data_IF_828292057059
#
_entry.id   IF_828292057059
#
_cell.length_a   1.000
_cell.length_b   1.000
_cell.length_c   1.000
_cell.angle_alpha   90.00
_cell.angle_beta   90.00
_cell.angle_gamma   90.00
#
_symmetry.space_group_name_H-M   'P 1'
#
loop_
_entity.id
_entity.type
_entity.pdbx_description
1 polymer ?
#
# COMPACT_ATOMS: atom_id res chain seq x y z
N UNK A 1 -8.01 -7.83 -21.20
CA UNK A 1 -8.32 -6.30 -20.41
C UNK A 1 -7.85 -6.57 -18.92
N UNK A 2 -7.61 -5.42 -18.74
CA UNK A 2 -6.27 -5.46 -17.35
C UNK A 2 -7.30 -6.47 -15.83
N UNK A 3 -6.95 -6.83 -15.06
CA UNK A 3 -7.77 -8.44 -14.40
C UNK A 3 -7.63 -6.97 -13.22
N UNK A 4 -8.61 -6.62 -12.69
CA UNK A 4 -9.27 -6.02 -11.64
C UNK A 4 -9.56 -6.32 -10.64
N UNK A 5 -7.86 -6.32 -9.53
CA UNK A 5 -7.87 -7.08 -8.27
C UNK A 5 -7.81 -6.03 -7.20
N UNK A 6 -8.82 -5.79 -6.16
CA UNK A 6 -9.04 -5.36 -5.12
C UNK A 6 -8.35 -5.86 -3.83
N UNK A 7 -7.13 -4.99 -3.23
CA UNK A 7 -7.06 -5.52 -2.04
C UNK A 7 -7.36 -4.55 -0.62
N UNK A 8 -8.35 -5.54 -0.10
CA UNK A 8 -9.05 -4.48 1.03
C UNK A 8 -8.97 -4.78 2.60
N UNK A 9 -8.56 -4.29 3.12
CA UNK A 9 -7.94 -4.22 4.77
C UNK A 9 -9.53 -3.76 5.35
N UNK A 10 -10.14 -4.49 5.67
CA UNK A 10 -11.62 -4.13 6.26
C UNK A 10 -11.21 -4.80 8.32
N UNK A 11 -11.16 -3.59 9.20
CA UNK A 11 -10.21 -4.20 10.76
C UNK A 11 -9.60 -4.97 10.52
N UNK A 12 -9.29 -6.57 10.72
CA UNK A 12 -7.91 -6.68 11.15
C UNK A 12 -8.09 -8.26 9.57
N UNK A 13 -8.89 -7.95 8.94
CA UNK A 13 -9.14 -8.87 7.68
C UNK A 13 -8.54 -8.50 6.94
N UNK A 14 -7.06 -8.60 6.12
CA UNK A 14 -7.19 -8.81 4.38
C UNK A 14 -7.77 -9.71 3.81
N UNK A 15 -8.50 -9.22 2.62
CA UNK A 15 -8.98 -9.33 0.86
C UNK A 15 -8.44 -9.66 0.18
N UNK A 16 -8.46 -10.46 -0.80
CA UNK A 16 -7.70 -10.05 -2.00
C UNK A 16 -9.10 -10.32 -2.68
N UNK A 17 -9.97 -10.01 -3.63
CA UNK A 17 -10.82 -9.63 -4.26
C UNK A 17 -10.33 -9.60 -5.83
N UNK A 18 -10.41 -10.90 -6.32
CA UNK A 18 -10.39 -11.43 -7.92
C UNK A 18 -11.77 -10.78 -8.52
N UNK A 19 -12.67 -9.37 -9.21
CA UNK A 19 -13.73 -9.23 -9.98
C UNK A 19 -13.96 -10.27 -10.67
N UNK A 20 -13.24 -10.68 -11.73
CA UNK A 20 -13.33 -10.93 -12.75
C UNK A 20 -13.68 -12.78 -12.94
N UNK A 21 -12.84 -13.45 -11.56
CA UNK A 21 -13.32 -14.79 -11.16
C UNK A 21 -14.19 -15.01 -9.74
N UNK A 22 -14.48 -13.69 -10.15
CA UNK A 22 -15.39 -14.03 -8.24
C UNK A 22 -15.04 -14.41 -7.68
N UNK A 23 -13.70 -14.64 -6.96
CA UNK A 23 -13.58 -14.47 -5.78
C UNK A 23 -12.49 -13.64 -4.90
N UNK A 24 -12.94 -13.99 -3.63
CA UNK A 24 -12.59 -13.37 -2.39
C UNK A 24 -11.61 -14.55 -1.63
N UNK A 25 -10.57 -14.16 -1.52
CA UNK A 25 -9.72 -14.79 -0.82
C UNK A 25 -9.18 -13.97 0.70
N UNK A 26 -9.15 -14.61 1.81
CA UNK A 26 -8.73 -13.78 3.19
C UNK A 26 -7.15 -14.02 3.14
N UNK A 27 -6.58 -13.20 3.11
CA UNK A 27 -4.94 -13.11 3.10
C UNK A 27 -4.85 -13.91 4.55
N UNK A 28 -4.64 -14.74 5.18
CA UNK A 28 -4.05 -15.40 6.31
C UNK A 28 -2.65 -14.54 7.03
N UNK A 29 -2.33 -13.71 6.24
CA UNK A 29 -0.28 -13.17 7.15
C UNK A 29 -1.06 -11.86 8.25
N UNK A 30 -0.56 -12.25 8.99
CA UNK A 30 -0.41 -11.46 10.26
C UNK A 30 0.23 -10.28 10.50
N UNK A 31 1.43 -10.15 9.58
CA UNK A 31 2.53 -9.41 9.67
C UNK A 31 2.71 -8.22 8.21
N UNK A 32 1.68 -7.14 8.28
CA UNK A 32 1.97 -6.35 7.18
C UNK A 32 3.16 -5.79 7.34
N UNK A 33 3.72 -5.81 8.54
CA UNK A 33 4.94 -4.61 8.62
C UNK A 33 5.82 -4.94 7.65
N UNK A 34 6.03 -5.64 6.70
CA UNK A 34 6.76 -5.73 5.36
C UNK A 34 6.25 -5.16 4.08
N UNK A 35 4.97 -4.51 3.94
CA UNK A 35 4.39 -3.98 2.76
C UNK A 35 4.37 -2.73 2.98
N UNK A 36 4.20 -2.15 1.76
CA UNK A 36 4.44 -0.77 1.86
C UNK A 36 2.82 0.14 2.72
N UNK A 37 1.66 -0.67 2.52
CA UNK A 37 0.60 -0.91 3.67
C UNK A 37 0.68 -0.06 5.01
N UNK A 38 1.71 -1.09 5.46
CA UNK A 38 2.01 -0.77 6.60
C UNK A 38 2.03 0.59 7.66
N UNK A 39 2.93 1.58 6.35
CA UNK A 39 2.92 2.61 6.38
C UNK A 39 1.90 3.69 5.93
N UNK A 40 0.87 3.31 5.68
CA UNK A 40 -0.65 4.17 5.52
C UNK A 40 -0.83 3.90 6.35
N UNK A 41 -1.29 2.83 6.68
CA UNK A 41 -2.54 2.34 8.34
C UNK A 41 -1.95 2.88 9.19
N UNK A 42 -0.40 2.87 9.70
CA UNK A 42 0.10 3.15 11.09
C UNK A 42 0.59 4.16 10.80
N UNK A 43 0.40 5.15 11.97
CA UNK A 43 1.75 6.24 12.36
C UNK A 43 2.65 5.99 13.17
N UNK A 44 4.10 5.95 12.35
CA UNK A 44 5.11 5.46 13.24
C UNK A 44 5.67 6.12 14.64
N UNK A 45 5.42 5.28 15.35
CA UNK A 45 5.52 5.63 16.74
C UNK A 45 6.90 6.24 17.14
N UNK A 46 7.56 5.82 16.33
CA UNK A 46 9.27 5.73 17.43
C UNK A 46 10.29 6.28 16.06
N UNK A 47 11.17 7.30 16.35
CA UNK A 47 12.32 7.51 15.16
C UNK A 47 12.84 6.63 14.43
N UNK A 48 12.91 5.09 14.72
CA UNK A 48 13.77 3.96 14.45
C UNK A 48 12.63 3.47 13.38
N UNK A 49 11.50 4.03 13.51
CA UNK A 49 10.63 4.27 12.13
C UNK A 49 10.09 5.42 11.15
N UNK A 50 11.08 6.55 11.51
CA UNK A 50 10.69 7.10 10.40
C UNK A 50 12.10 7.96 9.17
N UNK A 51 11.43 7.49 7.76
CA UNK A 51 12.06 7.75 6.99
C UNK A 51 13.23 8.57 6.67
N UNK A 52 14.68 7.74 6.27
CA UNK A 52 15.35 8.77 6.89
C UNK A 52 16.04 9.26 5.09
N UNK A 53 15.98 10.39 5.27
CA UNK A 53 16.41 11.07 3.62
C UNK A 53 17.98 10.56 3.10
N UNK A 54 17.69 10.66 1.46
CA UNK A 54 19.12 9.50 1.03
C UNK A 54 19.28 10.56 0.16
N UNK A 55 18.41 11.14 -1.16
CA UNK A 55 18.76 12.04 -2.03
C UNK A 55 18.00 12.66 -2.76
N UNK A 56 18.26 14.10 -3.48
CA UNK A 56 16.91 14.14 -4.37
C UNK A 56 17.24 14.20 -5.91
N UNK A 57 16.41 13.87 -6.43
CA UNK A 57 16.40 13.41 -7.98
C UNK A 57 14.96 13.74 -8.89
N UNK A 58 15.54 14.59 -9.96
CA UNK A 58 14.11 14.91 -10.63
C UNK A 58 13.01 16.11 -9.45
N UNK A 59 13.69 16.74 -9.10
CA UNK A 59 12.93 17.31 -7.92
C UNK A 59 12.26 16.51 -6.91
N UNK A 60 12.25 15.31 -6.46
CA UNK A 60 11.69 14.57 -5.69
C UNK A 60 12.63 14.34 -4.54
N UNK A 61 12.37 14.00 -3.42
CA UNK A 61 13.24 14.04 -2.53
C UNK A 61 13.40 12.47 -1.51
N UNK A 62 14.11 11.27 -1.98
CA UNK A 62 14.00 10.25 -1.73
C UNK A 62 14.42 10.20 0.11
N UNK A 63 13.22 9.30 0.64
CA UNK A 63 13.69 8.57 2.05
C UNK A 63 13.31 7.16 2.51
N UNK A 64 14.16 6.46 2.63
CA UNK A 64 14.66 4.86 3.00
C UNK A 64 14.23 4.87 3.88
N UNK A 65 13.35 3.51 4.33
CA UNK A 65 13.16 2.91 5.35
C UNK A 65 14.17 2.22 6.29
N UNK A 66 14.08 1.78 7.72
CA UNK A 66 15.23 0.87 7.91
C UNK A 66 14.49 -0.52 7.35
N UNK A 67 13.51 -0.93 6.77
CA UNK A 67 13.02 -2.37 6.61
C UNK A 67 14.23 -2.99 5.44
N UNK A 68 14.06 -4.39 5.53
CA UNK A 68 14.88 -5.43 5.12
C UNK A 68 14.77 -5.13 3.13
N UNK A 69 13.14 -5.12 3.11
CA UNK A 69 12.60 -5.06 1.62
C UNK A 69 12.89 -3.78 1.12
N UNK A 70 14.03 -2.81 1.89
CA UNK A 70 14.07 -1.63 1.10
C UNK A 70 13.22 -0.86 0.60
N UNK A 71 12.16 0.00 1.24
CA UNK A 71 10.92 0.67 1.09
C UNK A 71 11.38 2.09 1.38
N UNK A 72 11.57 2.55 0.20
CA UNK A 72 11.71 4.24 -0.19
C UNK A 72 10.78 5.06 -0.37
N UNK A 73 10.04 6.05 0.03
CA UNK A 73 9.28 6.92 0.07
C UNK A 73 10.09 8.29 -0.83
N UNK A 74 9.07 8.46 -2.35
CA UNK A 74 9.94 10.04 -3.12
C UNK A 74 8.40 10.94 -2.70
N UNK A 75 9.34 11.85 -1.95
CA UNK A 75 8.48 13.44 -2.02
C UNK A 75 8.76 14.08 -2.88
N UNK A 76 7.50 15.19 -3.34
CA UNK A 76 8.14 16.62 -4.04
C UNK A 76 6.74 17.42 -3.22
N UNK A 77 7.39 18.74 -3.04
CA UNK A 77 5.96 19.45 -2.19
C UNK A 77 5.58 19.43 -1.48
N UNK A 78 6.12 17.96 -0.31
CA UNK A 78 5.91 17.94 0.62
C UNK A 78 4.48 16.86 0.31
N UNK A 79 4.18 15.99 -1.14
CA UNK A 79 3.27 15.55 -1.11
C UNK A 79 4.03 13.88 -1.39
N UNK A 80 3.45 13.35 -1.55
CA UNK A 80 3.83 12.11 -1.75
C UNK A 80 3.80 11.60 -3.10
N UNK A 81 4.68 11.81 -3.75
CA UNK A 81 4.68 11.13 -5.37
C UNK A 81 5.08 9.63 -6.07
N UNK A 82 6.28 8.32 -5.18
CA UNK A 82 6.38 8.01 -5.90
C UNK A 82 6.43 6.70 -4.48
N UNK A 83 6.55 5.45 -4.45
CA UNK A 83 7.18 4.48 -3.28
C UNK A 83 7.96 3.44 -4.36
N UNK A 84 9.37 3.32 -4.12
CA UNK A 84 10.00 2.51 -4.83
C UNK A 84 10.21 1.37 -3.10
N UNK A 85 9.95 0.04 -3.89
CA UNK A 85 10.10 -1.35 -2.86
C UNK A 85 10.98 -2.80 -3.58
N UNK A 86 12.08 -2.95 -3.05
CA UNK A 86 12.66 -4.23 -3.51
C UNK A 86 12.22 -5.54 -3.11
N UNK A 87 11.39 -6.10 -4.20
CA UNK A 87 10.91 -7.36 -3.22
C UNK A 87 11.94 -8.57 -2.99
N UNK A 88 11.60 -9.61 -2.42
CA UNK A 88 12.55 -10.59 -2.56
C UNK A 88 13.23 -11.59 -3.23
N UNK A 89 13.00 -11.38 -4.77
CA UNK A 89 13.51 -11.51 -5.70
C UNK A 89 14.34 -10.45 -6.28
N UNK A 90 14.81 -9.36 -5.94
CA UNK A 90 15.37 -8.24 -6.17
C UNK A 90 15.29 -7.02 -7.27
N UNK A 91 13.71 -7.48 -7.48
CA UNK A 91 13.09 -6.83 -8.53
C UNK A 91 12.54 -5.58 -7.61
N UNK A 92 12.54 -4.28 -8.85
CA UNK A 92 12.37 -3.01 -7.92
C UNK A 92 10.72 -2.55 -8.48
N UNK A 93 9.79 -2.47 -7.65
CA UNK A 93 8.52 -2.38 -8.24
C UNK A 93 8.73 -0.44 -7.73
N UNK A 94 8.39 0.19 -8.83
CA UNK A 94 8.10 1.26 -8.57
C UNK A 94 6.89 1.89 -8.61
N UNK A 95 6.03 2.71 -7.91
CA UNK A 95 4.45 3.19 -7.92
C UNK A 95 4.66 4.62 -8.00
N UNK A 96 3.98 5.53 -8.69
CA UNK A 96 3.69 6.88 -9.00
C UNK A 96 2.12 7.35 -8.45
N UNK A 97 2.32 8.21 -8.22
CA UNK A 97 0.81 8.77 -7.38
C UNK A 97 0.58 10.48 -8.28
N UNK A 98 -0.33 10.38 -9.30
CA UNK A 98 -0.54 11.67 -9.74
C UNK A 98 -1.57 12.61 -9.32
N UNK A 99 -2.92 11.72 -8.48
CA UNK A 99 -3.96 12.76 -8.07
C UNK A 99 -4.10 12.77 -6.40
N UNK A 100 -3.06 12.94 -5.59
CA UNK A 100 -3.35 12.37 -4.20
C UNK A 100 -4.54 13.86 -3.82
N UNK A 101 -5.39 12.94 -3.27
CA UNK A 101 -6.13 13.84 -2.42
C UNK A 101 -5.73 14.03 -0.72
N UNK A 102 -5.33 14.71 0.18
CA UNK A 102 -5.59 14.46 1.59
C UNK A 102 -6.14 14.88 1.97
N UNK A 103 -6.77 14.19 3.59
CA UNK A 103 -8.24 14.32 4.04
C UNK A 103 -9.31 14.23 2.93
N UNK A 104 -9.23 13.51 2.34
CA UNK A 104 -10.35 13.61 1.51
C UNK A 104 -11.45 13.17 2.45
N UNK A 105 -13.16 13.96 2.54
CA UNK A 105 -13.85 12.76 2.75
C UNK A 105 -14.49 11.49 1.98
N UNK A 106 -13.94 10.72 2.87
CA UNK A 106 -14.24 9.34 2.32
C UNK A 106 -15.55 8.63 3.24
N UNK A 107 -16.38 7.88 2.49
CA UNK A 107 -18.09 7.34 2.92
C UNK A 107 -17.39 6.13 3.78
N UNK A 108 -18.32 5.76 4.86
CA UNK A 108 -17.48 4.89 5.80
C UNK A 108 -17.51 3.66 5.53
N UNK A 109 -18.72 3.49 4.40
CA UNK A 109 -18.84 2.26 3.53
C UNK A 109 -17.83 1.61 2.61
N UNK A 110 -17.00 2.61 2.24
CA UNK A 110 -15.38 2.57 0.98
C UNK A 110 -15.02 1.44 1.61
N UNK A 111 -14.64 1.07 2.97
CA UNK A 111 -13.94 -0.31 3.43
C UNK A 111 -14.70 -1.16 3.99
N UNK A 112 -15.84 -1.44 3.43
CA UNK A 112 -16.78 -2.58 3.92
C UNK A 112 -16.53 -3.87 2.37
N UNK A 113 -16.77 -5.40 2.87
CA UNK A 113 -16.55 -6.33 2.25
C UNK A 113 -18.14 -6.48 1.53
N UNK A 114 -18.33 -5.64 0.51
CA UNK A 114 -20.04 -5.89 -0.19
C UNK A 114 -19.11 -6.67 -1.67
N UNK A 115 -19.65 -8.20 -1.52
CA UNK A 115 -19.49 -9.16 -2.68
C UNK A 115 -20.26 -9.30 -3.28
N UNK A 116 -20.94 -9.22 -4.15
CA UNK A 116 -22.18 -10.56 -5.11
C UNK A 116 -22.31 -11.61 -4.47
N UNK A 117 -24.02 -11.82 -4.90
CA UNK A 117 -24.42 -13.22 -4.61
C UNK A 117 -23.56 -13.69 -5.52
N UNK A 118 -23.10 -15.47 -5.08
CA UNK A 118 -22.22 -16.38 -6.51
C UNK A 118 -20.48 -16.22 -6.07
N UNK A 119 -20.41 -15.12 -5.31
CA UNK A 119 -18.36 -15.30 -5.34
C UNK A 119 -18.22 -16.35 -4.25
N UNK A 120 -17.35 -16.87 -5.09
CA UNK A 120 -16.44 -18.14 -4.02
C UNK A 120 -15.80 -17.37 -3.23
N UNK A 121 -15.82 -17.87 -1.76
CA UNK A 121 -15.31 -17.01 -0.65
C UNK A 121 -14.38 -18.38 -0.27
N UNK A 122 -12.95 -18.37 0.03
CA UNK A 122 -11.82 -18.69 0.46
C UNK A 122 -11.21 -18.32 1.71
#
# INVERSE_FOLDING_TARGET
>A
MPNEQILLLNNTKLWLIDVELEQANLISTTNLTQTPLYWFINRPIDSNHIPQYIYTKDKINWYKTQQTNQLNFGLKDNMLKAISLNNKLNQTILLTFDSIIINPNIESNAFELNLKTGFDIQ
#
